data_IF_695788426168
#
_entry.id   IF_695788426168
#
_cell.length_a   1.000
_cell.length_b   1.000
_cell.length_c   1.000
_cell.angle_alpha   90.00
_cell.angle_beta   90.00
_cell.angle_gamma   90.00
#
_symmetry.space_group_name_H-M   'P 1'
#
loop_
_entity.id
_entity.type
_entity.pdbx_description
1 polymer ?
#
# COMPACT_ATOMS: atom_id res chain seq x y z
N UNK A 1 -10.29 -5.92 -7.30
CA UNK A 1 -9.08 -5.84 -6.90
C UNK A 1 -8.76 -4.45 -5.66
N UNK A 2 -7.84 -3.76 -6.45
CA UNK A 2 -8.25 -2.66 -5.52
C UNK A 2 -8.67 -2.10 -4.41
N UNK A 3 -10.33 -2.36 -5.01
CA UNK A 3 -11.41 -1.99 -3.68
C UNK A 3 -11.51 -2.95 -2.92
N UNK A 4 -10.78 -4.46 -3.39
CA UNK A 4 -11.44 -5.28 -2.02
C UNK A 4 -9.96 -4.80 -1.38
N UNK A 5 -9.10 -4.48 -1.61
CA UNK A 5 -7.43 -4.13 -1.14
C UNK A 5 -7.69 -3.27 0.25
N UNK A 6 -8.34 -2.01 -0.42
CA UNK A 6 -8.82 -1.23 0.33
C UNK A 6 -10.27 -1.59 1.26
N UNK A 7 -10.81 -2.80 1.35
CA UNK A 7 -12.45 -3.04 1.74
C UNK A 7 -11.61 -3.68 3.01
N UNK A 8 -10.49 -4.83 2.46
CA UNK A 8 -9.72 -5.60 3.44
C UNK A 8 -8.73 -4.75 4.65
N UNK A 9 -8.04 -3.85 3.79
CA UNK A 9 -7.26 -3.44 5.02
C UNK A 9 -7.16 -1.77 5.24
N UNK A 10 -8.26 -1.00 4.82
CA UNK A 10 -8.80 0.00 4.94
C UNK A 10 -9.05 0.54 6.88
N UNK A 11 -9.08 -0.11 7.18
CA UNK A 11 -9.44 -0.11 8.60
C UNK A 11 -8.03 0.37 9.58
N UNK A 12 -7.01 -0.07 9.05
CA UNK A 12 -5.69 0.59 9.68
C UNK A 12 -5.79 2.26 10.06
N UNK A 13 -6.08 3.03 8.91
CA UNK A 13 -6.72 4.43 8.97
C UNK A 13 -7.53 4.67 10.11
N UNK A 14 -7.87 4.02 11.21
CA UNK A 14 -9.22 4.05 12.13
C UNK A 14 -9.19 3.48 13.41
N UNK A 15 -8.11 2.22 13.11
CA UNK A 15 -7.88 1.70 14.54
C UNK A 15 -6.50 1.31 14.35
N UNK A 16 -5.83 1.17 15.70
CA UNK A 16 -4.80 0.76 15.92
C UNK A 16 -4.44 -0.70 17.09
N UNK A 17 -6.01 -0.97 17.14
CA UNK A 17 -5.44 -2.60 17.72
C UNK A 17 -5.49 -3.16 17.13
N UNK A 18 -3.78 -3.81 16.81
CA UNK A 18 -3.38 -4.71 16.45
C UNK A 18 -3.91 -6.29 16.84
N UNK A 19 -4.52 -6.46 17.79
CA UNK A 19 -5.48 -7.75 19.06
C UNK A 19 -6.62 -8.17 18.09
N UNK A 20 -7.47 -7.10 17.72
CA UNK A 20 -8.47 -7.48 16.97
C UNK A 20 -8.73 -7.41 16.05
N UNK A 21 -7.76 -6.23 14.78
CA UNK A 21 -7.81 -5.90 13.51
C UNK A 21 -6.78 -6.85 12.79
N UNK A 22 -6.02 -7.45 13.53
CA UNK A 22 -4.58 -7.88 12.81
C UNK A 22 -3.28 -6.84 12.90
N UNK A 23 -2.48 -7.77 11.56
CA UNK A 23 -1.31 -7.08 11.39
C UNK A 23 -1.47 -6.09 9.70
N UNK A 24 -0.93 -4.66 9.93
CA UNK A 24 -1.56 -4.04 9.05
C UNK A 24 -1.11 -4.80 7.49
N UNK A 25 -1.29 -4.24 6.17
CA UNK A 25 -0.78 -4.99 5.16
C UNK A 25 0.73 -5.25 4.78
N UNK A 26 1.11 -3.92 5.18
CA UNK A 26 2.91 -4.01 5.10
C UNK A 26 3.26 -5.53 5.70
N UNK A 27 2.78 -6.17 6.90
CA UNK A 27 3.77 -6.93 7.70
C UNK A 27 2.44 -8.25 7.15
N UNK A 28 1.28 -8.83 6.33
CA UNK A 28 1.31 -9.18 5.87
C UNK A 28 1.70 -10.61 5.33
N UNK A 29 1.55 -11.91 5.59
CA UNK A 29 2.26 -12.75 4.85
C UNK A 29 2.48 -12.83 3.48
N UNK A 30 3.48 -13.55 2.80
CA UNK A 30 2.93 -13.58 1.41
C UNK A 30 1.90 -14.07 0.35
N UNK A 31 1.43 -15.29 1.31
CA UNK A 31 0.36 -16.01 0.71
C UNK A 31 -0.65 -14.55 0.95
N UNK A 32 -1.23 -13.98 1.71
CA UNK A 32 -2.30 -12.97 2.13
C UNK A 32 -1.81 -11.73 0.74
N UNK A 33 -0.29 -11.36 0.61
CA UNK A 33 0.01 -9.94 -0.19
C UNK A 33 -0.11 -10.57 -1.62
N UNK A 34 0.34 -11.88 -2.07
CA UNK A 34 0.13 -12.12 -3.40
C UNK A 34 -1.76 -12.50 -3.30
N UNK A 35 -2.58 -12.08 -2.80
CA UNK A 35 -4.10 -12.17 -3.41
C UNK A 35 -4.22 -10.62 -4.24
N UNK A 36 -3.03 -9.90 -3.52
CA UNK A 36 -3.78 -8.40 -4.27
C UNK A 36 -2.58 -8.13 -5.64
N UNK A 37 -0.93 -8.52 -4.77
CA UNK A 37 -0.16 -7.86 -5.75
C UNK A 37 0.68 -8.67 -6.30
N UNK A 38 1.59 -8.58 -7.03
CA UNK A 38 2.72 -9.44 -7.95
C UNK A 38 3.29 -9.90 -7.35
N UNK A 39 3.84 -11.54 -7.69
CA UNK A 39 4.89 -11.93 -6.95
C UNK A 39 6.27 -11.18 -6.34
N UNK A 40 6.76 -10.43 -7.24
CA UNK A 40 8.14 -9.97 -7.50
C UNK A 40 7.71 -8.48 -6.02
N UNK A 41 6.53 -7.84 -6.14
CA UNK A 41 6.27 -6.75 -5.01
C UNK A 41 5.86 -7.52 -3.78
N UNK A 42 5.19 -8.34 -3.63
CA UNK A 42 4.91 -8.83 -2.45
C UNK A 42 6.01 -9.45 -2.11
N UNK A 43 7.25 -9.91 -2.31
CA UNK A 43 8.60 -10.34 -2.00
C UNK A 43 8.96 -9.04 -1.29
N UNK A 44 9.30 -7.88 -2.03
CA UNK A 44 9.51 -6.68 -2.02
C UNK A 44 9.36 -6.53 -0.21
N UNK A 45 7.95 -6.95 0.03
CA UNK A 45 7.20 -5.86 1.23
C UNK A 45 7.25 -7.17 2.17
N UNK A 46 7.52 -8.54 2.04
CA UNK A 46 7.88 -9.40 2.75
C UNK A 46 9.42 -9.25 3.47
N UNK A 47 10.49 -8.85 2.28
CA UNK A 47 12.05 -8.33 2.65
C UNK A 47 11.76 -7.08 3.29
N UNK A 48 11.22 -6.38 3.47
CA UNK A 48 11.10 -5.38 3.72
C UNK A 48 10.77 -5.56 5.74
N UNK A 49 9.48 -5.89 5.76
CA UNK A 49 8.81 -6.94 7.10
C UNK A 49 9.91 -7.01 7.68
N UNK A 50 10.37 -8.52 7.50
CA UNK A 50 11.92 -9.06 7.56
C UNK A 50 12.87 -8.27 8.19
N UNK A 51 13.03 -6.95 7.42
CA UNK A 51 14.40 -6.59 8.15
C UNK A 51 13.79 -5.60 9.37
N UNK A 52 12.50 -4.83 9.35
CA UNK A 52 11.96 -4.03 10.36
C UNK A 52 11.68 -5.17 11.83
N UNK A 53 11.53 -6.24 11.51
CA UNK A 53 11.48 -7.12 12.67
C UNK A 53 13.22 -7.65 13.14
N UNK A 54 14.33 -7.88 12.30
CA UNK A 54 15.53 -7.98 12.58
C UNK A 54 16.01 -6.29 13.21
N UNK A 55 16.14 -5.79 12.62
CA UNK A 55 16.68 -4.07 13.10
C UNK A 55 15.82 -3.24 14.25
N UNK A 56 14.52 -3.68 14.26
CA UNK A 56 13.78 -3.03 15.43
C UNK A 56 13.45 -1.60 14.92
N UNK A 57 13.48 -1.40 13.63
CA UNK A 57 13.18 0.17 13.43
C UNK A 57 12.55 -0.11 11.93
N UNK A 58 12.26 0.94 11.27
CA UNK A 58 12.02 1.13 10.07
C UNK A 58 13.23 1.09 8.83
N UNK A 59 12.69 0.43 7.80
CA UNK A 59 13.85 0.12 6.79
C UNK A 59 13.40 0.96 5.61
N UNK A 60 13.34 0.20 4.04
CA UNK A 60 12.63 1.29 3.13
C UNK A 60 11.29 1.64 3.54
N UNK A 61 10.52 1.10 3.80
CA UNK A 61 8.73 1.83 3.63
C UNK A 61 8.98 2.45 5.13
N UNK A 62 8.60 3.96 5.34
CA UNK A 62 8.41 4.51 6.40
C UNK A 62 7.06 5.13 6.65
N UNK A 63 6.32 4.97 5.62
CA UNK A 63 4.56 5.36 5.98
C UNK A 63 3.95 4.20 5.22
N UNK A 64 2.65 4.28 5.56
CA UNK A 64 1.20 3.24 5.18
C UNK A 64 1.36 3.39 3.67
N UNK A 65 1.21 2.35 3.06
CA UNK A 65 1.61 2.26 1.77
C UNK A 65 -0.05 2.52 0.98
N UNK A 66 -1.12 2.28 1.74
CA UNK A 66 -2.64 2.52 1.37
C UNK A 66 -2.76 3.73 1.64
N UNK A 67 -2.05 4.51 2.32
CA UNK A 67 -2.68 6.15 2.70
C UNK A 67 -1.36 7.40 2.70
N UNK A 68 -0.38 6.71 1.98
CA UNK A 68 0.86 7.51 1.84
C UNK A 68 1.03 8.68 3.18
N UNK A 69 1.26 7.95 4.16
CA UNK A 69 1.59 8.98 5.64
C UNK A 69 1.27 7.95 6.86
N UNK A 70 2.16 8.63 7.77
CA UNK A 70 2.83 8.05 8.94
C UNK A 70 1.20 8.25 10.02
N UNK A 71 0.33 8.85 9.71
CA UNK A 71 -0.84 8.81 10.67
C UNK A 71 -1.95 9.33 9.71
N UNK A 72 -2.69 8.41 9.53
CA UNK A 72 -3.81 8.35 7.82
C UNK A 72 -5.04 8.64 8.65
N UNK A 73 -5.60 9.96 8.42
CA UNK A 73 -7.01 10.20 8.72
C UNK A 73 -7.69 10.73 7.09
N UNK A 74 -8.82 9.58 7.06
CA UNK A 74 -9.25 9.70 5.71
C UNK A 74 -11.03 9.79 5.99
N UNK A 75 -11.18 10.36 4.85
CA UNK A 75 -12.65 10.70 4.41
C UNK A 75 -12.91 10.36 3.03
N UNK A 76 -14.12 10.59 1.90
CA UNK A 76 -14.18 10.46 1.21
C UNK A 76 -13.45 9.78 -0.03
N UNK A 77 -13.16 8.54 0.60
CA UNK A 77 -12.03 7.33 0.17
C UNK A 77 -12.89 7.01 -1.10
N UNK A 78 -12.38 7.39 -2.73
CA UNK A 78 -13.15 6.61 -3.76
C UNK A 78 -12.16 6.04 -4.60
N UNK A 79 -12.69 4.81 -5.25
CA UNK A 79 -11.97 4.31 -5.67
C UNK A 79 -11.97 4.22 -7.60
N UNK A 80 -11.06 4.63 -8.77
CA UNK A 80 -11.60 4.42 -9.66
C UNK A 80 -10.66 3.65 -10.54
N UNK A 81 -11.43 3.19 -11.66
CA UNK A 81 -10.33 2.77 -13.11
C UNK A 81 -10.32 4.08 -14.08
N UNK A 82 -9.05 4.83 -14.09
CA UNK A 82 -8.56 5.62 -14.31
C UNK A 82 -8.47 5.23 -16.28
N UNK A 83 -7.56 3.79 -16.62
CA UNK A 83 -7.29 3.48 -17.87
C UNK A 83 -7.03 2.21 -17.54
N UNK A 84 -7.21 1.72 -18.96
CA UNK A 84 -6.58 0.44 -19.00
C UNK A 84 -5.12 -0.23 -17.99
N UNK A 85 -5.30 -1.04 -16.82
CA UNK A 85 -4.20 -1.10 -16.16
C UNK A 85 -3.27 -0.30 -15.37
N UNK A 86 -4.58 1.16 -14.89
CA UNK A 86 -4.11 1.92 -13.76
C UNK A 86 -5.99 2.12 -13.08
N UNK A 87 -5.74 1.67 -11.66
CA UNK A 87 -6.76 2.00 -10.97
C UNK A 87 -6.32 3.45 -9.95
N UNK A 88 -7.05 4.56 -9.93
CA UNK A 88 -6.61 6.06 -9.31
C UNK A 88 -7.54 5.42 -7.51
N UNK A 89 -6.76 6.09 -6.78
CA UNK A 89 -7.62 5.98 -5.19
C UNK A 89 -7.32 7.70 -4.74
N UNK A 90 -8.68 8.41 -4.50
CA UNK A 90 -8.60 9.58 -3.82
C UNK A 90 -9.62 9.83 -2.95
N UNK A 91 -8.37 10.44 -1.56
CA UNK A 91 -9.31 10.75 -0.40
C UNK A 91 -8.89 11.66 0.25
N UNK A 92 -9.21 12.67 0.99
CA UNK A 92 -9.41 13.69 1.84
C UNK A 92 -9.13 13.25 3.52
N UNK A 93 -8.07 14.48 4.08
CA UNK A 93 -7.96 14.51 5.37
C UNK A 93 -9.30 15.38 5.75
N UNK A 94 -9.63 15.34 6.93
CA UNK A 94 -10.23 15.81 7.86
C UNK A 94 -10.24 17.01 8.32
N UNK A 95 -8.89 17.20 8.63
CA UNK A 95 -8.60 18.29 9.51
C UNK A 95 -8.17 19.56 8.30
N UNK A 96 -7.59 19.53 7.21
CA UNK A 96 -7.17 20.46 6.28
C UNK A 96 -7.35 20.22 4.86
N UNK A 97 -8.45 19.62 4.59
CA UNK A 97 -9.19 19.34 3.37
C UNK A 97 -8.12 18.49 2.01
N UNK A 98 -6.88 18.43 2.56
CA UNK A 98 -5.78 18.38 1.67
C UNK A 98 -6.47 16.63 0.81
N UNK A 99 -6.55 16.54 -0.37
CA UNK A 99 -6.38 15.65 -0.99
C UNK A 99 -5.69 15.10 -1.32
N UNK A 100 -5.71 14.06 -0.79
CA UNK A 100 -4.54 12.78 -1.45
C UNK A 100 -5.18 11.31 -3.07
N UNK A 101 -3.65 11.73 -3.75
CA UNK A 101 -3.89 10.99 -4.80
C UNK A 101 -2.89 9.85 -5.11
N UNK A 102 -3.39 7.97 -5.60
CA UNK A 102 -2.39 7.61 -4.99
C UNK A 102 -2.88 6.47 -6.43
N UNK A 103 -2.34 5.87 -7.07
CA UNK A 103 -2.53 5.45 -8.36
C UNK A 103 -1.95 4.31 -8.24
N UNK A 104 -2.25 2.97 -8.68
CA UNK A 104 -1.95 1.66 -8.69
C UNK A 104 -2.03 0.92 -10.26
N UNK A 105 -0.70 0.86 -10.69
CA UNK A 105 -0.41 0.10 -11.16
C UNK A 105 -0.84 -1.48 -11.48
N UNK A 106 -1.63 -2.08 -12.46
CA UNK A 106 -2.33 -3.13 -12.54
C UNK A 106 -2.06 -4.04 -13.89
N UNK A 107 -1.67 -5.56 -13.80
CA UNK A 107 -1.48 -5.81 -14.67
C UNK A 107 -2.06 -7.58 -14.70
N UNK A 108 -2.25 -8.25 -15.77
CA UNK A 108 -2.68 -9.76 -15.16
C UNK A 108 -1.23 -10.74 -15.44
N UNK A 109 -1.38 -11.30 -14.09
CA UNK A 109 -0.12 -12.37 -13.65
C UNK A 109 -1.04 -13.48 -13.89
N UNK A 110 -0.20 -14.28 -14.78
CA UNK A 110 -1.01 -15.62 -14.91
C UNK A 110 -2.45 -15.37 -15.24
N UNK A 111 -2.97 -14.87 -16.09
CA UNK A 111 -4.40 -14.79 -16.24
C UNK A 111 -5.09 -13.36 -14.92
N UNK A 112 -4.66 -13.37 -13.78
CA UNK A 112 -5.23 -12.81 -12.81
C UNK A 112 -5.17 -11.58 -12.56
N UNK A 113 -5.71 -10.38 -12.22
CA UNK A 113 -5.10 -8.84 -12.35
C UNK A 113 -4.46 -9.19 -10.73
N UNK A 114 -3.33 -8.47 -11.00
CA UNK A 114 -2.58 -7.82 -9.98
C UNK A 114 -1.91 -6.47 -9.74
N UNK A 115 -1.71 -6.08 -8.64
CA UNK A 115 -0.75 -4.95 -8.30
C UNK A 115 0.69 -5.13 -8.62
N UNK A 116 0.74 -4.41 -9.47
CA UNK A 116 2.87 -4.34 -10.10
C UNK A 116 3.00 -3.32 -9.61
N UNK A 117 2.64 -1.98 -9.20
CA UNK A 117 3.41 -0.62 -8.19
C UNK A 117 2.12 0.29 -7.61
N UNK A 118 2.75 0.76 -7.01
CA UNK A 118 1.90 1.71 -6.15
C UNK A 118 2.39 3.35 -6.53
N UNK A 119 2.15 4.45 -6.84
CA UNK A 119 2.85 5.48 -7.05
C UNK A 119 2.12 6.06 -6.43
N UNK A 120 2.82 6.65 -5.87
CA UNK A 120 2.41 8.00 -4.72
C UNK A 120 2.60 9.53 -5.18
N UNK A 121 1.27 10.69 -5.23
CA UNK A 121 1.93 11.63 -6.26
C UNK A 121 2.06 12.78 -5.41
N UNK A 122 3.51 12.61 -4.69
CA UNK A 122 4.44 13.61 -4.01
C UNK A 122 4.80 14.13 -5.33
N UNK A 123 5.56 15.56 -4.77
CA UNK A 123 6.47 16.45 -5.69
C UNK A 123 7.61 15.80 -6.16
N UNK A 124 8.34 14.28 -5.79
CA UNK A 124 8.90 13.74 -6.33
C UNK A 124 8.16 12.45 -7.22
N UNK A 125 7.18 12.15 -7.56
CA UNK A 125 7.00 10.39 -7.58
C UNK A 125 6.95 9.72 -6.98
N UNK A 126 6.95 9.02 -6.00
CA UNK A 126 7.17 7.92 -5.35
C UNK A 126 6.44 6.63 -5.61
N UNK A 127 7.59 5.81 -6.67
CA UNK A 127 7.32 4.39 -6.74
C UNK A 127 7.15 3.55 -5.56
N UNK A 128 6.38 2.79 -4.97
CA UNK A 128 6.39 1.85 -3.98
C UNK A 128 7.63 0.65 -4.06
N UNK A 129 7.89 0.00 -5.48
CA UNK A 129 8.36 -0.87 -5.79
C UNK A 129 9.87 -0.07 -5.71
N UNK A 130 10.06 1.17 -6.35
CA UNK A 130 11.36 1.91 -6.26
C UNK A 130 11.58 1.65 -4.61
N UNK A 131 11.37 2.48 -3.66
CA UNK A 131 11.10 2.44 -2.43
C UNK A 131 11.73 1.35 -1.59
N UNK A 132 11.07 -0.18 -1.97
CA UNK A 132 11.26 -1.45 -1.54
C UNK A 132 12.08 -2.30 -2.19
N UNK A 133 12.65 -1.57 -3.36
CA UNK A 133 13.98 -2.06 -4.12
C UNK A 133 15.42 -1.79 -3.55
N UNK A 134 15.43 -0.45 -2.92
CA UNK A 134 16.78 0.28 -2.30
C UNK A 134 17.20 -0.77 -1.28
N UNK A 135 18.38 -0.84 -1.45
CA UNK A 135 19.34 -1.91 -0.45
C UNK A 135 18.96 -1.58 1.01
N UNK A 136 18.97 -2.19 1.95
CA UNK A 136 18.40 -2.60 3.28
C UNK A 136 19.63 -2.87 3.97
N UNK A 137 19.41 -2.20 4.87
CA UNK A 137 21.11 -1.93 6.18
C UNK A 137 21.55 -3.65 6.56
#
# INVERSE_FOLDING_TARGET
MVAKLYKDFAWQAVASQADLFGDDLSHQNKATLEKYFAPALADLLVKDAACQVKFQGVCNLDFDLLFDSQDPRVTDLDVKTTSPGRVCVVYKDPVDDKTTRIDFDVARVSGIWKITDVVYRRPDKVSLKHVLSQKIP
#
